data_IF_399930924932
#
_entry.id   IF_399930924932
#
_cell.length_a   1.000
_cell.length_b   1.000
_cell.length_c   1.000
_cell.angle_alpha   90.00
_cell.angle_beta   90.00
_cell.angle_gamma   90.00
#
_symmetry.space_group_name_H-M   'P 1'
#
loop_
_entity.id
_entity.type
_entity.pdbx_description
1 polymer ?
#
# COMPACT_ATOMS: atom_id res chain seq x y z
N UNK A 1 -14.97 -100.52 -17.29
CA UNK A 1 -13.75 -99.28 -18.03
C UNK A 1 -13.21 -98.71 -17.04
N UNK A 2 -12.68 -98.90 -16.00
CA UNK A 2 -11.60 -98.91 -15.48
C UNK A 2 -10.69 -97.84 -16.02
N UNK A 3 -9.79 -97.94 -15.58
CA UNK A 3 -9.33 -98.02 -13.93
C UNK A 3 -7.92 -96.60 -13.75
N UNK A 4 -7.55 -96.45 -12.08
CA UNK A 4 -6.95 -95.92 -11.41
C UNK A 4 -5.41 -95.86 -11.91
N UNK A 5 -4.97 -94.32 -11.29
CA UNK A 5 -4.23 -94.60 -9.99
C UNK A 5 -4.14 -93.19 -9.43
N UNK A 6 -3.02 -93.10 -8.44
CA UNK A 6 -3.21 -93.11 -7.07
C UNK A 6 -2.56 -92.30 -5.96
N UNK A 7 -2.74 -92.35 -4.83
CA UNK A 7 -1.98 -91.96 -3.20
C UNK A 7 -1.32 -90.87 -3.46
N UNK A 8 -0.67 -90.15 -2.31
CA UNK A 8 -1.45 -90.28 -0.94
C UNK A 8 -0.27 -89.52 -0.16
N UNK A 9 -1.11 -88.73 0.87
CA UNK A 9 -0.76 -88.31 1.97
C UNK A 9 0.80 -87.39 2.20
N UNK A 10 -0.29 -86.53 3.09
CA UNK A 10 1.24 -85.61 4.12
C UNK A 10 2.05 -84.89 4.26
N UNK A 11 2.49 -84.02 5.60
CA UNK A 11 2.78 -82.57 5.34
C UNK A 11 4.21 -82.87 6.33
N UNK A 12 4.97 -81.71 6.10
CA UNK A 12 5.98 -81.04 7.14
C UNK A 12 6.92 -79.60 6.61
N UNK A 13 6.45 -78.68 7.47
CA UNK A 13 7.28 -77.78 7.03
C UNK A 13 8.49 -77.39 7.17
N UNK A 14 9.46 -76.19 7.26
CA UNK A 14 9.88 -75.31 7.62
C UNK A 14 11.06 -74.47 6.79
N UNK A 15 10.96 -73.07 7.08
CA UNK A 15 12.76 -72.48 6.82
C UNK A 15 12.57 -70.94 5.90
N UNK A 16 11.80 -70.26 6.31
CA UNK A 16 12.19 -68.66 5.22
C UNK A 16 14.21 -68.52 5.79
N UNK A 17 14.54 -67.70 4.38
CA UNK A 17 15.64 -67.08 4.43
C UNK A 17 15.19 -65.70 3.71
N UNK A 18 15.16 -64.37 4.77
CA UNK A 18 15.81 -63.13 4.50
C UNK A 18 17.28 -63.09 3.21
N UNK A 19 17.23 -62.38 2.08
CA UNK A 19 17.96 -62.51 1.64
C UNK A 19 17.98 -60.81 0.98
N UNK A 20 18.95 -59.83 1.47
CA UNK A 20 18.90 -58.31 1.24
C UNK A 20 19.25 -58.45 -0.75
N UNK A 21 18.11 -57.28 -1.29
CA UNK A 21 19.36 -57.21 -2.22
C UNK A 21 18.99 -55.75 -2.69
N UNK A 22 20.24 -55.26 -2.65
CA UNK A 22 20.85 -53.89 -3.19
C UNK A 22 20.19 -53.56 -4.66
N UNK A 23 19.41 -52.08 -3.97
CA UNK A 23 18.81 -51.78 -5.57
C UNK A 23 20.06 -50.55 -6.38
N UNK A 24 20.67 -50.85 -7.22
CA UNK A 24 21.66 -49.92 -8.07
C UNK A 24 21.40 -48.52 -7.67
N UNK A 25 22.41 -47.75 -8.00
CA UNK A 25 22.70 -46.61 -8.18
C UNK A 25 22.69 -46.07 -9.56
N UNK A 26 21.37 -45.19 -9.79
CA UNK A 26 21.33 -44.39 -10.68
C UNK A 26 21.23 -43.01 -11.01
N UNK A 27 22.75 -42.66 -11.22
CA UNK A 27 22.81 -41.15 -11.24
C UNK A 27 21.98 -39.93 -12.22
N UNK A 28 22.05 -38.95 -11.46
CA UNK A 28 21.95 -37.58 -12.16
C UNK A 28 20.49 -37.75 -12.66
N UNK A 29 19.77 -37.12 -11.85
CA UNK A 29 18.63 -35.85 -12.97
C UNK A 29 18.50 -35.16 -11.60
N UNK A 30 19.38 -34.14 -11.41
CA UNK A 30 19.38 -32.45 -10.96
C UNK A 30 18.51 -31.86 -11.27
N UNK A 31 16.77 -31.76 -11.07
CA UNK A 31 15.54 -31.06 -11.07
C UNK A 31 16.26 -29.77 -11.29
N UNK A 32 16.35 -28.94 -12.27
CA UNK A 32 16.31 -27.28 -12.07
C UNK A 32 14.64 -26.85 -11.48
N UNK A 33 15.05 -26.60 -10.16
CA UNK A 33 13.89 -25.99 -9.68
C UNK A 33 14.05 -24.36 -9.87
N UNK A 34 13.71 -24.06 -11.04
CA UNK A 34 14.08 -22.63 -11.29
C UNK A 34 12.56 -21.81 -10.50
N UNK A 35 13.39 -20.69 -9.27
CA UNK A 35 12.42 -20.53 -7.55
C UNK A 35 11.50 -19.18 -8.41
N UNK A 36 10.40 -20.12 -8.86
CA UNK A 36 9.18 -19.06 -8.67
C UNK A 36 9.07 -18.16 -7.58
N UNK A 37 9.18 -16.94 -7.66
CA UNK A 37 8.67 -16.33 -6.66
C UNK A 37 8.00 -16.40 -5.68
N UNK A 38 7.45 -16.93 -4.26
CA UNK A 38 6.16 -17.56 -3.59
C UNK A 38 5.24 -16.16 -3.80
N UNK A 39 4.31 -16.54 -4.47
CA UNK A 39 3.22 -15.52 -4.38
C UNK A 39 2.51 -15.44 -2.94
N UNK A 40 2.32 -14.30 -2.63
CA UNK A 40 1.78 -13.91 -1.10
C UNK A 40 0.89 -12.89 -0.86
N UNK A 41 -0.63 -12.95 -1.53
CA UNK A 41 -1.21 -12.31 -1.50
C UNK A 41 -2.71 -12.22 -0.45
N UNK A 42 -1.78 -11.71 0.42
CA UNK A 42 -2.69 -10.86 1.94
C UNK A 42 -2.69 -9.85 2.16
N UNK A 43 -3.82 -9.27 2.81
CA UNK A 43 -3.86 -7.80 3.19
C UNK A 43 -4.06 -7.82 4.79
N UNK A 44 -3.14 -6.62 5.24
CA UNK A 44 -3.16 -6.49 6.91
C UNK A 44 -3.47 -4.85 7.33
N UNK A 45 -3.93 -4.70 8.49
CA UNK A 45 -3.99 -3.73 9.02
C UNK A 45 -3.74 -3.16 10.53
N UNK A 46 -3.31 -2.19 10.73
CA UNK A 46 -2.85 -1.98 12.30
C UNK A 46 -3.72 -2.66 13.61
N UNK A 47 -5.47 -3.08 13.51
CA UNK A 47 -6.03 -3.47 14.33
C UNK A 47 -6.21 -4.96 14.36
N UNK A 48 -5.71 -5.94 13.20
CA UNK A 48 -5.67 -7.31 12.96
C UNK A 48 -4.87 -7.65 14.57
N UNK A 49 -4.79 -8.35 14.97
CA UNK A 49 -4.26 -9.49 15.99
C UNK A 49 -3.29 -10.17 15.78
N UNK A 50 -3.58 -10.42 14.12
CA UNK A 50 -2.01 -11.02 13.86
C UNK A 50 -1.18 -10.21 13.74
N UNK A 51 0.01 -11.04 13.74
CA UNK A 51 1.46 -9.78 13.40
C UNK A 51 1.67 -9.63 11.84
N UNK A 52 2.17 -8.63 11.56
CA UNK A 52 2.26 -7.88 10.04
C UNK A 52 3.07 -8.77 9.35
N UNK A 53 2.93 -9.13 8.22
CA UNK A 53 3.46 -9.78 7.12
C UNK A 53 4.71 -8.75 6.97
N UNK A 54 5.83 -9.79 6.25
CA UNK A 54 7.24 -8.91 6.28
C UNK A 54 7.54 -7.50 4.86
N UNK A 55 6.37 -7.83 4.36
CA UNK A 55 5.96 -6.37 3.53
C UNK A 55 5.03 -5.09 4.22
N UNK A 56 4.86 -5.57 4.70
CA UNK A 56 3.58 -5.01 5.67
C UNK A 56 4.65 -3.70 7.03
N UNK A 57 4.32 -3.12 7.24
CA UNK A 57 4.95 -2.37 8.18
C UNK A 57 4.39 -1.29 8.78
N UNK A 58 3.48 -1.75 9.67
CA UNK A 58 3.05 -0.32 10.57
C UNK A 58 4.14 0.46 11.87
N UNK A 59 3.39 1.31 11.80
CA UNK A 59 3.99 2.30 13.09
C UNK A 59 4.91 3.67 12.33
N UNK A 60 5.31 3.30 10.93
CA UNK A 60 5.97 4.17 9.94
C UNK A 60 6.05 5.79 10.45
N UNK A 61 4.83 6.21 10.33
CA UNK A 61 4.46 7.40 10.43
C UNK A 61 4.98 7.93 11.84
N UNK A 62 4.58 6.97 12.96
CA UNK A 62 5.26 7.22 14.25
C UNK A 62 6.63 7.47 14.15
N UNK A 63 7.69 6.93 13.41
CA UNK A 63 9.13 6.70 12.91
C UNK A 63 8.99 7.63 12.29
N UNK A 64 8.60 8.31 11.14
CA UNK A 64 8.72 9.74 10.75
C UNK A 64 8.50 10.48 11.47
N UNK A 65 7.58 10.59 12.14
CA UNK A 65 7.18 12.18 13.55
C UNK A 65 8.70 12.25 13.92
N UNK A 66 9.03 11.21 14.61
CA UNK A 66 10.48 11.33 15.85
C UNK A 66 11.53 11.45 14.59
N UNK A 67 11.69 11.35 13.69
CA UNK A 67 12.43 11.63 12.62
C UNK A 67 12.69 13.17 12.16
N UNK A 68 11.62 13.63 11.73
CA UNK A 68 11.03 14.91 11.68
C UNK A 68 11.42 15.83 13.00
N UNK A 69 11.06 14.99 14.19
CA UNK A 69 11.26 16.09 15.16
C UNK A 69 12.93 16.27 15.83
N UNK A 70 13.15 15.30 15.28
CA UNK A 70 14.79 15.34 15.67
C UNK A 70 15.87 16.26 14.15
N UNK A 71 14.98 15.82 13.11
CA UNK A 71 15.52 16.96 12.15
C UNK A 71 15.21 18.37 12.25
N UNK A 72 14.27 18.66 12.95
CA UNK A 72 13.24 20.08 13.36
C UNK A 72 14.65 20.27 14.41
N UNK A 73 14.46 19.93 16.06
CA UNK A 73 15.65 20.51 16.90
C UNK A 73 17.37 20.73 16.28
N UNK A 74 17.40 19.66 15.38
CA UNK A 74 18.63 20.17 14.49
C UNK A 74 18.63 21.70 12.97
N UNK A 75 17.44 22.49 13.84
CA UNK A 75 17.17 23.41 12.60
C UNK A 75 17.25 23.26 11.24
N UNK A 76 16.76 21.77 10.57
CA UNK A 76 16.97 21.50 9.48
C UNK A 76 15.13 21.05 8.73
N UNK A 77 14.33 20.81 9.51
CA UNK A 77 13.09 20.95 9.34
C UNK A 77 12.44 22.43 10.18
N UNK A 78 11.49 23.17 9.48
CA UNK A 78 10.82 24.28 10.60
C UNK A 78 9.69 23.82 10.77
N UNK A 79 9.10 23.07 9.79
CA UNK A 79 7.86 22.51 9.97
C UNK A 79 7.27 21.01 9.28
N UNK A 80 6.42 20.16 10.04
CA UNK A 80 5.59 18.94 9.16
C UNK A 80 4.69 18.68 9.65
N UNK A 81 3.92 18.03 9.00
CA UNK A 81 2.49 17.61 9.03
C UNK A 81 2.48 16.42 8.67
N UNK A 82 1.65 14.84 9.02
CA UNK A 82 1.50 13.77 8.69
C UNK A 82 0.14 13.38 8.97
N UNK A 83 -0.13 12.46 7.49
CA UNK A 83 -1.11 11.71 7.44
C UNK A 83 -1.89 10.84 8.74
N UNK A 84 -3.29 10.84 8.83
CA UNK A 84 -3.28 9.53 10.32
C UNK A 84 -2.07 8.85 10.37
N UNK A 85 -2.07 8.27 11.68
CA UNK A 85 -0.91 8.12 12.01
C UNK A 85 -0.75 6.46 12.26
N UNK A 86 -2.17 5.22 11.68
CA UNK A 86 -2.31 4.27 11.36
C UNK A 86 -2.21 3.43 9.97
N UNK A 87 -1.43 4.43 9.31
CA UNK A 87 -1.66 3.78 8.08
C UNK A 87 -0.10 2.81 7.81
N UNK A 88 -0.38 1.63 7.07
CA UNK A 88 0.60 0.50 7.16
C UNK A 88 0.97 0.72 6.03
N UNK A 89 2.77 0.97 5.61
CA UNK A 89 3.47 1.27 4.29
C UNK A 89 3.39 -0.17 4.34
N UNK A 90 3.12 -0.46 2.60
CA UNK A 90 3.13 -1.66 1.83
C UNK A 90 4.39 -1.72 0.84
N UNK A 91 5.38 -2.54 1.01
CA UNK A 91 6.04 -2.56 0.22
C UNK A 91 5.81 -3.86 -0.40
N UNK A 92 6.18 -3.63 -2.33
CA UNK A 92 6.49 -4.32 -2.93
C UNK A 92 7.19 -5.82 -2.89
N UNK A 93 6.68 -6.63 -3.47
CA UNK A 93 7.21 -8.09 -3.37
C UNK A 93 8.15 -8.31 -4.79
N UNK A 94 9.07 -9.80 -4.86
CA UNK A 94 9.75 -9.87 -6.09
C UNK A 94 8.27 -10.24 -7.32
N UNK A 95 7.51 -11.00 -6.58
CA UNK A 95 6.50 -11.01 -7.78
C UNK A 95 5.39 -10.16 -8.50
N UNK A 96 5.14 -9.17 -8.10
CA UNK A 96 4.59 -8.25 -7.99
C UNK A 96 5.54 -6.93 -8.51
N UNK A 97 6.87 -7.11 -8.45
CA UNK A 97 8.06 -6.09 -8.88
C UNK A 97 8.02 -5.33 -10.17
N UNK A 98 7.83 -4.05 -10.42
CA UNK A 98 7.66 -3.97 -11.85
C UNK A 98 6.17 -3.52 -12.25
N UNK A 99 4.82 -3.87 -11.53
CA UNK A 99 3.90 -3.92 -11.80
C UNK A 99 2.71 -3.16 -11.15
N UNK A 100 3.41 -3.83 -9.84
CA UNK A 100 2.16 -3.94 -8.95
C UNK A 100 2.48 -2.90 -7.28
N UNK A 101 2.47 -1.56 -8.23
CA UNK A 101 2.68 -0.11 -7.55
C UNK A 101 1.22 0.55 -7.44
N UNK A 102 0.26 0.82 -8.03
CA UNK A 102 -1.03 0.83 -8.35
C UNK A 102 -1.98 -0.56 -6.69
N UNK A 103 -1.36 -1.00 -7.25
CA UNK A 103 -2.18 -2.28 -6.37
C UNK A 103 -1.72 -2.11 -4.62
N UNK A 104 -0.21 -1.91 -4.56
CA UNK A 104 0.35 -1.50 -3.27
C UNK A 104 -0.05 -0.36 -2.54
N UNK A 105 -0.24 0.67 -3.60
CA UNK A 105 -1.00 2.04 -2.88
C UNK A 105 -2.67 1.73 -2.73
N UNK A 106 -2.89 1.24 -3.47
CA UNK A 106 -4.68 0.65 -3.18
C UNK A 106 -4.40 -0.08 -1.54
N UNK A 107 -3.70 -1.10 -1.39
CA UNK A 107 -3.37 -1.87 0.34
C UNK A 107 -3.02 -0.54 1.25
N UNK A 108 -2.18 0.35 0.81
CA UNK A 108 -1.67 1.40 1.45
C UNK A 108 -2.70 2.08 2.56
N UNK A 109 -3.74 2.55 1.16
CA UNK A 109 -4.82 3.43 1.29
C UNK A 109 -5.98 2.76 2.05
N UNK A 110 -6.56 1.08 1.76
CA UNK A 110 -7.64 0.38 2.50
C UNK A 110 -6.60 0.40 4.14
N UNK A 111 -5.54 0.10 4.22
CA UNK A 111 -4.92 0.10 5.12
C UNK A 111 -5.27 0.96 6.68
N UNK A 112 -5.45 2.82 6.11
CA UNK A 112 -6.07 3.35 7.00
C UNK A 112 -7.43 3.14 6.71
N UNK A 113 -8.00 3.24 5.55
CA UNK A 113 -9.68 3.81 5.42
C UNK A 113 -10.38 2.61 6.31
N UNK A 114 -9.88 1.33 6.64
CA UNK A 114 -10.49 0.35 7.64
C UNK A 114 -9.99 0.16 8.82
N UNK A 115 -8.96 1.11 9.50
CA UNK A 115 -8.46 1.47 10.76
C UNK A 115 -8.97 3.03 11.56
N UNK A 116 -9.78 3.63 10.59
CA UNK A 116 -9.59 5.04 11.07
C UNK A 116 -11.13 4.77 12.00
N UNK A 117 -11.41 5.71 12.24
CA UNK A 117 -12.70 5.59 13.06
C UNK A 117 -13.68 6.38 12.63
N UNK A 118 -13.36 7.52 12.20
CA UNK A 118 -14.55 8.70 11.44
C UNK A 118 -15.62 7.92 10.72
N UNK A 119 -15.71 6.71 9.79
CA UNK A 119 -16.73 6.51 9.29
C UNK A 119 -16.39 5.01 9.18
N UNK A 120 -17.23 4.33 10.34
CA UNK A 120 -16.66 3.21 10.61
C UNK A 120 -17.34 2.22 9.36
N UNK A 121 -18.30 2.53 8.55
CA UNK A 121 -18.85 1.73 7.22
C UNK A 121 -17.93 1.78 6.21
N UNK A 122 -16.96 2.17 6.25
CA UNK A 122 -15.83 1.88 5.42
C UNK A 122 -15.16 0.38 5.16
N UNK A 123 -14.69 -0.09 6.82
CA UNK A 123 -14.64 -1.36 7.05
C UNK A 123 -15.49 -2.29 6.46
N UNK A 124 -16.58 -2.53 6.39
CA UNK A 124 -17.64 -3.31 6.03
C UNK A 124 -17.73 -3.49 4.47
N UNK A 125 -17.82 -2.38 3.88
CA UNK A 125 -17.88 -1.92 2.20
C UNK A 125 -16.15 -2.14 1.72
N UNK A 126 -15.13 -2.19 2.39
CA UNK A 126 -13.84 -2.65 1.70
C UNK A 126 -13.75 -4.07 2.39
N UNK A 127 -14.14 -4.76 3.15
CA UNK A 127 -13.78 -5.89 3.50
C UNK A 127 -15.26 -7.20 3.37
N UNK A 128 -16.40 -6.97 2.93
CA UNK A 128 -16.81 -8.18 2.22
C UNK A 128 -17.19 -7.57 1.02
N UNK A 129 -17.70 -8.44 -0.10
CA UNK A 129 -17.98 -9.87 0.03
C UNK A 129 -15.89 -10.55 -0.14
N UNK A 130 -15.25 -9.79 -0.42
CA UNK A 130 -13.79 -10.16 -0.06
C UNK A 130 -12.77 -9.22 0.25
N UNK A 131 -11.92 -9.04 0.75
CA UNK A 131 -11.07 -7.88 1.23
C UNK A 131 -9.94 -7.67 0.52
N UNK A 132 -9.38 -6.43 0.68
CA UNK A 132 -7.93 -6.12 -0.26
C UNK A 132 -7.29 -7.01 -0.06
N UNK A 133 -6.83 -6.97 -1.38
CA UNK A 133 -5.46 -8.23 -1.93
C UNK A 133 -4.83 -7.61 -3.10
N UNK A 134 -3.48 -8.05 -3.39
CA UNK A 134 -3.23 -7.76 -4.90
C UNK A 134 -4.51 -7.85 -5.93
N UNK A 135 -4.69 -9.75 -5.73
CA UNK A 135 -5.28 -9.87 -6.87
C UNK A 135 -7.27 -9.90 -6.84
N UNK A 136 -7.45 -9.82 -5.68
CA UNK A 136 -8.62 -9.21 -5.10
C UNK A 136 -8.88 -7.86 -5.92
N UNK A 137 -8.39 -6.80 -5.76
CA UNK A 137 -8.11 -5.71 -6.43
C UNK A 137 -8.41 -6.02 -7.87
N UNK A 138 -7.86 -7.13 -8.97
CA UNK A 138 -8.21 -7.00 -9.79
C UNK A 138 -9.93 -7.35 -10.38
N UNK A 139 -10.07 -8.63 -9.34
CA UNK A 139 -11.12 -9.00 -9.15
C UNK A 139 -12.21 -7.35 -9.07
N UNK A 140 -12.39 -6.75 -7.74
CA UNK A 140 -13.16 -6.07 -7.84
C UNK A 140 -13.16 -5.11 -8.96
N UNK A 141 -12.03 -4.65 -9.72
CA UNK A 141 -12.26 -4.04 -11.29
C UNK A 141 -13.16 -4.33 -12.20
N UNK A 142 -12.90 -6.07 -12.57
CA UNK A 142 -13.82 -6.50 -13.29
C UNK A 142 -15.48 -6.67 -12.95
N UNK A 143 -15.25 -6.91 -11.52
CA UNK A 143 -16.37 -7.26 -11.21
C UNK A 143 -17.71 -5.73 -11.25
N UNK A 144 -16.68 -4.53 -10.91
CA UNK A 144 -17.35 -3.10 -11.25
C UNK A 144 -17.33 -2.55 -12.83
N UNK A 145 -16.43 -3.18 -13.75
CA UNK A 145 -17.01 -3.11 -15.17
C UNK A 145 -17.93 -3.75 -15.62
N UNK A 146 -18.36 -5.26 -15.26
CA UNK A 146 -19.40 -5.74 -15.05
C UNK A 146 -20.57 -4.83 -14.86
N UNK A 147 -20.34 -3.90 -13.75
CA UNK A 147 -21.88 -3.39 -13.33
C UNK A 147 -21.74 -2.13 -14.36
N UNK A 148 -20.90 -1.76 -15.14
CA UNK A 148 -21.23 -0.41 -16.57
C UNK A 148 -20.50 0.55 -15.27
N UNK A 149 -19.41 0.28 -14.71
CA UNK A 149 -18.47 1.46 -14.18
C UNK A 149 -17.14 1.02 -15.18
N UNK A 150 -16.68 2.34 -15.70
CA UNK A 150 -15.65 2.51 -16.18
C UNK A 150 -15.51 1.83 -17.94
N UNK A 151 -16.05 1.56 -18.72
CA UNK A 151 -16.05 0.64 -19.57
C UNK A 151 -14.68 1.34 -20.57
N UNK A 152 -14.56 2.54 -20.73
CA UNK A 152 -13.25 3.00 -21.42
C UNK A 152 -11.84 2.06 -20.63
N UNK A 153 -11.70 2.31 -19.36
CA UNK A 153 -10.85 1.47 -18.34
C UNK A 153 -10.61 -0.13 -18.61
N UNK A 154 -12.00 -0.36 -18.71
CA UNK A 154 -12.63 -2.06 -19.28
C UNK A 154 -12.09 -2.24 -20.40
N UNK A 155 -12.16 -1.63 -21.74
CA UNK A 155 -11.39 -1.69 -23.18
C UNK A 155 -10.01 -2.21 -22.96
N UNK A 156 -9.72 -1.14 -22.06
CA UNK A 156 -7.86 -1.23 -22.26
C UNK A 156 -7.06 -2.03 -21.03
N UNK A 157 -7.76 -2.27 -20.06
CA UNK A 157 -7.18 -3.31 -19.30
C UNK A 157 -7.89 -4.65 -19.26
N UNK A 158 -8.91 -5.32 -19.61
CA UNK A 158 -9.64 -5.88 -19.29
C UNK A 158 -9.04 -7.19 -19.81
N UNK A 159 -9.12 -8.77 -20.22
CA UNK A 159 -9.18 -9.04 -18.88
C UNK A 159 -7.76 -8.71 -17.61
N UNK A 160 -8.44 -8.72 -16.47
CA UNK A 160 -7.09 -7.73 -15.97
C UNK A 160 -7.03 -8.89 -14.61
N UNK A 161 -7.80 -10.18 -14.19
CA UNK A 161 -7.49 -11.24 -12.66
C UNK A 161 -6.34 -11.76 -13.81
N UNK A 162 -4.96 -12.59 -12.81
CA UNK A 162 -4.05 -13.03 -12.21
C UNK A 162 -3.35 -12.02 -13.75
N UNK A 163 -3.30 -11.22 -13.93
CA UNK A 163 -2.83 -10.51 -15.32
C UNK A 163 -1.48 -9.39 -14.34
N UNK A 164 -0.50 -9.02 -15.36
CA UNK A 164 -0.02 -8.04 -14.47
C UNK A 164 0.19 -6.52 -15.24
N UNK A 165 -0.70 -6.50 -15.70
CA UNK A 165 -1.05 -4.99 -16.24
C UNK A 165 -1.20 -3.97 -14.87
N UNK A 166 -0.33 -2.77 -15.62
CA UNK A 166 -0.59 -1.16 -14.70
C UNK A 166 -1.84 -0.87 -14.73
N UNK A 167 -2.20 -0.59 -13.53
CA UNK A 167 -3.38 0.31 -13.23
C UNK A 167 -3.14 1.80 -12.66
N UNK A 168 -3.96 2.75 -12.79
CA UNK A 168 -4.16 4.17 -12.28
C UNK A 168 -4.77 4.21 -11.43
N UNK A 169 -4.68 5.76 -11.03
CA UNK A 169 -5.82 6.51 -9.77
C UNK A 169 -7.15 6.67 -10.33
N UNK A 170 -7.20 5.99 -11.83
CA UNK A 170 -8.89 6.05 -12.50
C UNK A 170 -9.29 4.23 -12.40
N UNK A 171 -8.33 3.53 -12.29
CA UNK A 171 -8.93 2.31 -11.84
C UNK A 171 -9.26 2.16 -10.28
N UNK A 172 -8.25 2.76 -9.20
CA UNK A 172 -8.52 2.79 -7.82
C UNK A 172 -9.92 3.80 -7.95
N UNK A 173 -10.33 4.64 -8.46
CA UNK A 173 -11.53 5.28 -8.71
C UNK A 173 -12.80 4.98 -8.54
N UNK A 174 -12.19 3.83 -9.93
CA UNK A 174 -13.58 2.75 -10.13
C UNK A 174 -13.91 1.97 -9.08
N UNK A 175 -12.84 1.16 -8.18
CA UNK A 175 -12.99 0.40 -7.18
C UNK A 175 -13.55 0.75 -6.05
N UNK A 176 -12.77 1.77 -5.76
CA UNK A 176 -13.56 2.36 -4.51
C UNK A 176 -14.85 3.11 -4.23
N UNK A 177 -15.54 3.64 -5.45
CA UNK A 177 -17.06 4.34 -5.84
C UNK A 177 -17.74 2.65 -6.05
N UNK A 178 -17.17 1.64 -6.89
CA UNK A 178 -18.18 1.11 -7.17
C UNK A 178 -18.58 0.00 -5.68
N UNK A 179 -17.73 0.28 -4.51
CA UNK A 179 -18.10 -0.28 -2.98
C UNK A 179 -18.67 0.68 -2.37
N UNK A 180 -18.73 2.06 -2.91
CA UNK A 180 -19.72 2.66 -2.13
C UNK A 180 -18.66 3.72 -1.28
N UNK A 181 -16.98 3.93 -1.51
CA UNK A 181 -16.61 4.11 -0.77
C UNK A 181 -15.60 5.62 -1.40
N UNK A 182 -16.71 7.11 -1.11
CA UNK A 182 -15.84 8.01 -1.54
C UNK A 182 -14.86 8.79 -1.71
N UNK A 183 -13.85 9.17 -3.02
CA UNK A 183 -12.84 8.78 -3.35
C UNK A 183 -12.99 10.31 -4.64
N UNK A 184 -12.14 11.11 -4.48
CA UNK A 184 -12.10 12.17 -5.48
C UNK A 184 -10.41 12.11 -6.29
N UNK A 185 -10.52 12.58 -7.73
CA UNK A 185 -9.46 12.39 -8.89
C UNK A 185 -9.57 13.89 -9.10
N UNK A 186 -8.18 14.50 -8.79
CA UNK A 186 -7.73 15.88 -9.62
C UNK A 186 -6.52 15.94 -10.21
N UNK A 187 -6.34 16.00 -11.33
CA UNK A 187 -5.43 16.36 -12.79
C UNK A 187 -4.86 17.24 -12.54
N UNK A 188 -3.34 17.40 -12.98
CA UNK A 188 -2.47 18.78 -13.04
C UNK A 188 -1.98 18.82 -14.07
N UNK A 189 -2.19 19.25 -14.90
CA UNK A 189 -1.52 19.36 -16.81
C UNK A 189 -1.18 20.70 -16.61
N UNK A 190 0.26 20.41 -16.40
CA UNK A 190 1.47 21.23 -16.96
C UNK A 190 1.74 21.94 -18.31
N UNK A 191 0.98 21.63 -19.41
CA UNK A 191 0.52 21.80 -20.59
C UNK A 191 1.09 23.28 -20.94
N UNK A 192 1.38 23.94 -19.78
CA UNK A 192 1.13 25.83 -19.88
C UNK A 192 1.36 26.08 -18.79
N UNK A 193 1.82 25.57 -17.72
CA UNK A 193 2.05 25.94 -16.33
C UNK A 193 3.33 26.53 -16.32
N UNK A 194 4.12 27.69 -16.34
CA UNK A 194 5.33 27.94 -15.90
C UNK A 194 5.65 28.24 -14.08
N UNK A 195 4.53 27.71 -13.02
CA UNK A 195 4.47 27.79 -12.00
C UNK A 195 4.82 25.99 -11.58
N UNK A 196 5.43 25.39 -12.79
CA UNK A 196 5.82 23.65 -11.99
C UNK A 196 5.09 23.67 -11.10
N UNK A 197 5.46 21.97 -10.63
CA UNK A 197 5.12 21.00 -9.19
C UNK A 197 4.17 22.00 -8.03
N UNK A 198 4.33 23.36 -8.21
CA UNK A 198 3.89 24.43 -7.15
C UNK A 198 2.66 24.36 -6.71
N UNK A 199 1.93 24.25 -7.69
CA UNK A 199 0.39 23.79 -7.84
C UNK A 199 -0.34 22.60 -7.07
N UNK A 200 0.27 21.40 -7.56
CA UNK A 200 0.57 20.55 -6.53
C UNK A 200 0.82 20.29 -5.41
N UNK A 201 2.06 20.94 -4.72
CA UNK A 201 2.91 21.22 -3.50
C UNK A 201 1.69 21.97 -2.74
N UNK A 202 1.52 22.87 -3.42
CA UNK A 202 0.03 23.56 -2.79
C UNK A 202 -0.96 22.93 -2.41
N UNK A 203 -1.68 22.22 -3.37
CA UNK A 203 -3.04 21.51 -3.34
C UNK A 203 -2.62 20.66 -2.35
N UNK A 204 -1.46 20.00 -1.97
CA UNK A 204 -1.33 19.03 -1.02
C UNK A 204 -1.07 19.51 0.43
N UNK A 205 -0.32 20.63 0.72
CA UNK A 205 -0.23 21.92 1.49
C UNK A 205 -1.83 21.96 1.97
N UNK A 206 -2.55 22.44 1.37
CA UNK A 206 -3.60 22.75 1.80
C UNK A 206 -4.87 21.94 2.14
N UNK A 207 -4.34 20.52 1.55
CA UNK A 207 -5.20 19.06 1.82
C UNK A 207 -5.03 18.95 3.74
N UNK A 208 -3.49 18.92 3.84
CA UNK A 208 -3.13 18.83 5.26
C UNK A 208 -3.20 19.42 6.16
N UNK A 209 -3.02 20.79 5.51
CA UNK A 209 -3.49 22.12 6.60
C UNK A 209 -4.26 23.03 5.62
N UNK A 210 -5.40 22.72 5.72
CA UNK A 210 -6.22 23.78 5.05
C UNK A 210 -6.09 25.57 6.36
N UNK A 211 -6.28 26.39 5.24
CA UNK A 211 -6.20 27.75 5.55
C UNK A 211 -7.36 27.86 7.26
N UNK A 212 -8.31 27.37 7.10
CA UNK A 212 -9.44 27.79 8.03
C UNK A 212 -8.87 27.15 9.42
N UNK A 213 -7.82 25.91 9.84
CA UNK A 213 -6.90 25.57 10.68
C UNK A 213 -5.92 26.25 11.33
N UNK A 214 -5.58 27.73 10.49
CA UNK A 214 -4.87 28.72 11.03
C UNK A 214 -5.48 29.55 11.86
N UNK A 215 -5.70 29.23 13.67
CA UNK A 215 -6.20 30.01 14.12
C UNK A 215 -4.73 30.95 14.38
N UNK A 216 -4.85 32.21 14.34
CA UNK A 216 -4.17 33.50 14.58
C UNK A 216 -3.87 33.24 16.18
N UNK A 217 -2.22 32.92 16.73
CA UNK A 217 -2.73 32.44 17.87
C UNK A 217 -2.51 33.66 18.86
N UNK A 218 -4.12 33.93 19.39
CA UNK A 218 -4.44 34.99 19.96
C UNK A 218 -3.70 35.04 21.45
N UNK A 219 -2.96 34.74 21.88
CA UNK A 219 -1.29 34.77 22.69
C UNK A 219 -0.53 34.14 22.45
N UNK A 220 0.74 34.94 23.01
CA UNK A 220 2.36 33.87 22.93
C UNK A 220 1.77 32.24 23.02
N UNK A 221 1.03 31.89 23.86
CA UNK A 221 0.91 30.48 24.54
C UNK A 221 0.62 29.26 23.47
N UNK A 222 -1.00 30.16 22.67
CA UNK A 222 -1.12 29.41 21.86
C UNK A 222 -0.32 29.22 20.70
N UNK A 223 0.80 30.32 20.42
CA UNK A 223 1.76 30.82 19.39
C UNK A 223 2.79 29.16 19.60
N UNK A 224 3.10 28.81 20.75
CA UNK A 224 4.45 28.07 21.04
C UNK A 224 3.74 26.84 21.33
N UNK A 225 1.98 26.63 21.23
CA UNK A 225 1.43 25.60 20.90
C UNK A 225 1.25 24.75 19.79
N UNK A 226 1.51 25.40 18.56
CA UNK A 226 1.31 25.09 17.54
C UNK A 226 2.54 23.79 17.18
N UNK A 227 2.38 22.36 17.19
CA UNK A 227 3.24 21.72 17.00
C UNK A 227 4.66 22.04 15.33
N UNK A 228 5.37 21.54 15.89
CA UNK A 228 6.55 21.74 14.64
C UNK A 228 6.14 20.61 13.68
N UNK A 229 5.48 19.45 14.39
CA UNK A 229 5.83 18.41 13.93
C UNK A 229 3.95 17.76 14.21
N UNK A 230 3.07 17.30 13.24
CA UNK A 230 1.95 17.29 13.66
C UNK A 230 1.33 15.85 12.74
N UNK A 231 0.58 14.84 14.09
CA UNK A 231 -0.32 13.66 13.10
C UNK A 231 -1.77 14.53 12.52
N UNK A 232 -2.32 14.16 11.59
CA UNK A 232 -3.42 14.34 11.26
C UNK A 232 -4.72 13.45 10.94
N UNK A 233 -5.66 13.88 11.21
CA UNK A 233 -6.88 12.88 10.99
C UNK A 233 -7.39 12.86 9.40
N UNK A 234 -6.29 13.44 8.85
CA UNK A 234 -6.66 13.48 7.21
C UNK A 234 -5.66 11.79 6.27
N UNK A 235 -6.75 11.26 5.79
CA UNK A 235 -6.17 10.28 4.69
C UNK A 235 -4.81 10.26 3.74
N UNK A 236 -4.47 9.50 3.69
CA UNK A 236 -3.16 9.50 2.87
C UNK A 236 -3.53 9.73 1.59
N UNK A 237 -2.23 10.43 0.80
CA UNK A 237 -3.09 10.92 -1.02
C UNK A 237 -2.34 9.77 -2.24
N UNK A 238 -2.76 9.06 -3.26
CA UNK A 238 -2.15 8.83 -3.89
C UNK A 238 -1.84 9.35 -5.21
N UNK A 239 -0.66 9.47 -5.59
CA UNK A 239 0.03 10.41 -6.19
C UNK A 239 0.57 9.66 -7.87
N UNK A 240 0.37 9.60 -9.02
CA UNK A 240 0.36 9.00 -10.30
C UNK A 240 1.32 9.81 -10.95
N UNK A 241 2.65 9.35 -11.21
CA UNK A 241 3.04 10.06 -12.01
C UNK A 241 3.88 9.76 -13.42
N UNK A 242 2.71 9.24 -13.81
CA UNK A 242 2.30 8.61 -15.32
C UNK A 242 2.74 6.90 -15.23
N UNK A 243 4.02 6.69 -15.01
CA UNK A 243 4.57 5.11 -15.08
C UNK A 243 4.62 4.52 -13.73
N UNK A 244 4.30 5.51 -12.74
CA UNK A 244 4.82 4.76 -10.94
C UNK A 244 3.36 5.84 -10.15
N UNK A 245 3.25 4.74 -9.25
CA UNK A 245 2.23 5.58 -8.42
C UNK A 245 3.02 5.38 -6.26
N UNK A 246 2.82 6.44 -6.16
CA UNK A 246 3.20 6.85 -4.54
C UNK A 246 1.96 7.28 -3.71
N UNK A 247 2.42 7.20 -1.89
CA UNK A 247 1.36 7.33 -1.33
C UNK A 247 2.14 8.49 -0.63
N UNK A 248 1.65 9.84 -0.88
CA UNK A 248 1.83 10.92 -0.15
C UNK A 248 1.25 11.04 1.17
N UNK A 249 1.72 10.80 2.27
CA UNK A 249 1.65 10.92 3.81
C UNK A 249 2.25 11.96 4.63
N UNK A 250 2.35 13.14 4.11
CA UNK A 250 2.24 13.99 4.88
C UNK A 250 3.62 15.10 3.63
N UNK A 251 3.41 16.32 4.40
CA UNK A 251 5.01 17.04 3.86
C UNK A 251 5.51 17.96 4.87
N UNK A 252 6.73 18.25 4.19
CA UNK A 252 7.55 18.92 4.94
C UNK A 252 8.36 20.38 4.59
N UNK A 253 8.47 21.14 5.33
CA UNK A 253 9.07 22.53 5.27
C UNK A 253 9.89 22.83 5.87
N UNK A 254 11.26 22.54 5.26
CA UNK A 254 12.71 23.19 5.47
C UNK A 254 13.05 24.65 5.66
N UNK A 255 13.86 24.89 6.38
CA UNK A 255 14.78 25.86 6.97
C UNK A 255 14.37 27.08 6.00
N UNK A 256 15.20 26.81 4.81
CA UNK A 256 14.66 27.52 3.28
C UNK A 256 13.23 27.99 2.76
N UNK A 257 12.02 27.11 3.73
CA UNK A 257 10.87 27.81 2.92
C UNK A 257 10.55 26.35 1.72
N UNK A 258 11.62 25.44 1.26
CA UNK A 258 11.34 25.03 0.59
C UNK A 258 10.22 23.39 1.05
N UNK A 259 9.36 23.40 0.32
CA UNK A 259 8.61 22.03 0.89
C UNK A 259 8.85 20.85 -0.02
N UNK A 260 8.91 19.92 1.05
CA UNK A 260 9.35 18.28 0.38
C UNK A 260 8.10 17.69 0.80
N UNK A 261 7.53 16.87 -0.03
CA UNK A 261 6.70 15.32 0.15
C UNK A 261 7.04 14.15 1.06
N UNK A 262 6.79 14.06 1.60
CA UNK A 262 6.55 12.74 2.47
C UNK A 262 6.04 11.68 1.90
N UNK A 263 6.39 10.35 1.15
CA UNK A 263 5.79 9.47 0.26
C UNK A 263 6.28 8.28 1.08
N UNK A 264 5.50 7.37 0.56
CA UNK A 264 5.37 5.62 0.58
C UNK A 264 5.66 5.46 -0.78
N UNK A 265 7.08 4.65 -1.10
CA UNK A 265 6.80 4.27 -2.26
C UNK A 265 7.17 3.00 -2.70
N UNK A 266 5.82 2.15 -2.87
CA UNK A 266 5.83 0.25 -2.63
C UNK A 266 7.30 -0.25 -3.33
N UNK A 267 8.22 0.28 -4.25
CA UNK A 267 8.95 0.28 -5.35
C UNK A 267 10.24 0.16 -4.29
N UNK A 268 10.14 0.88 -2.86
CA UNK A 268 11.12 0.77 -2.02
C UNK A 268 11.16 -0.25 -0.83
N UNK A 269 12.00 -1.39 -0.40
CA UNK A 269 11.86 -1.81 1.09
C UNK A 269 12.66 -1.14 2.03
N UNK A 270 11.91 -0.87 2.98
CA UNK A 270 12.82 0.11 4.10
C UNK A 270 13.62 -1.13 4.83
N UNK A 271 15.08 -0.87 5.29
CA UNK A 271 15.95 -1.87 6.10
C UNK A 271 15.54 -2.55 7.06
N UNK A 272 15.91 -3.35 7.12
CA UNK A 272 15.36 -4.08 8.67
C UNK A 272 15.32 -3.56 9.83
N UNK A 273 16.52 -2.53 10.03
CA UNK A 273 16.78 -1.75 11.22
C UNK A 273 15.47 -0.78 11.51
N UNK A 274 15.06 -0.58 10.18
CA UNK A 274 14.36 0.76 9.90
C UNK A 274 12.56 -0.02 9.95
N UNK A 275 12.45 -0.92 9.38
CA UNK A 275 11.28 -1.78 9.76
C UNK A 275 11.21 -2.14 11.32
N UNK A 276 11.97 -2.53 12.04
CA UNK A 276 12.33 -3.13 13.56
C UNK A 276 12.01 -1.85 14.22
N UNK A 277 12.58 -0.69 14.00
CA UNK A 277 12.57 0.51 14.97
C UNK A 277 10.78 1.59 14.44
N UNK A 278 9.92 0.79 13.49
CA UNK A 278 8.84 1.38 12.99
C UNK A 278 7.81 0.03 14.10
N UNK A 279 8.34 -1.10 14.39
CA UNK A 279 7.36 -1.71 14.84
C UNK A 279 7.45 -1.52 16.52
N UNK A 280 8.74 -1.62 17.51
CA UNK A 280 9.04 -1.21 18.87
C UNK A 280 8.87 -0.19 19.14
N UNK A 281 8.34 0.99 17.94
CA UNK A 281 7.65 2.07 18.12
C UNK A 281 5.76 2.37 18.59
N UNK A 282 5.29 0.89 17.52
CA UNK A 282 3.81 0.66 18.04
C UNK A 282 3.56 0.30 19.46
N UNK A 283 4.79 -0.74 19.63
CA UNK A 283 4.77 -1.41 21.13
C UNK A 283 5.00 -1.01 22.00
N UNK A 284 5.75 0.19 21.89
CA UNK A 284 6.19 0.98 23.16
C UNK A 284 6.69 2.80 22.38
N UNK A 285 5.78 3.48 21.99
CA UNK A 285 5.93 4.87 21.75
C UNK A 285 7.24 5.39 22.48
N UNK A 286 7.21 5.53 23.49
CA UNK A 286 8.64 5.87 24.06
C UNK A 286 9.89 5.20 23.79
N UNK A 287 10.02 4.20 23.08
CA UNK A 287 11.37 3.18 21.88
C UNK A 287 12.20 4.26 21.64
N UNK A 288 13.59 4.63 22.39
CA UNK A 288 14.41 4.77 21.90
C UNK A 288 14.97 4.58 20.25
N UNK A 289 15.49 5.65 19.66
CA UNK A 289 15.83 5.35 18.37
C UNK A 289 17.14 6.29 17.83
N UNK A 290 18.23 5.16 17.37
CA UNK A 290 19.13 6.41 17.19
C UNK A 290 19.10 7.20 15.79
N UNK A 291 20.01 8.29 16.44
CA UNK A 291 19.59 9.60 15.34
C UNK A 291 19.95 9.25 13.96
N UNK A 292 20.73 8.14 13.68
CA UNK A 292 21.39 7.49 12.57
C UNK A 292 20.30 7.42 11.71
N UNK A 293 19.94 6.27 12.36
CA UNK A 293 18.59 5.32 11.78
C UNK A 293 17.18 6.74 11.47
N UNK A 294 17.21 7.48 12.64
CA UNK A 294 16.30 8.59 12.46
C UNK A 294 16.47 9.62 10.76
N UNK A 295 17.67 9.61 10.70
CA UNK A 295 18.35 9.96 9.39
C UNK A 295 17.86 9.43 8.33
N UNK A 296 18.07 8.28 8.21
CA UNK A 296 18.04 7.26 7.17
C UNK A 296 16.69 6.99 6.49
N UNK A 297 16.08 6.75 8.12
CA UNK A 297 14.48 6.50 7.43
C UNK A 297 13.91 8.03 7.08
N UNK A 298 14.22 9.05 7.65
CA UNK A 298 13.74 10.50 6.58
C UNK A 298 14.48 10.55 5.55
N UNK A 299 15.18 10.01 5.11
CA UNK A 299 15.95 9.97 3.79
C UNK A 299 15.09 9.11 2.75
N UNK A 300 14.82 8.16 3.37
CA UNK A 300 13.71 7.37 2.57
C UNK A 300 12.79 7.61 2.08
N UNK A 301 11.89 8.34 2.79
CA UNK A 301 10.53 8.98 2.21
C UNK A 301 10.70 10.63 2.15
N UNK A 302 11.77 11.21 2.25
CA UNK A 302 11.51 12.54 1.66
C UNK A 302 11.55 12.46 0.27
N UNK A 303 10.73 13.21 -0.70
CA UNK A 303 10.59 13.06 -1.93
C UNK A 303 10.66 14.58 -2.71
N UNK A 304 11.58 15.17 -3.31
CA UNK A 304 11.63 16.48 -3.78
C UNK A 304 10.83 16.27 -5.36
N UNK A 305 9.82 16.93 -5.27
CA UNK A 305 9.34 17.63 -6.55
C UNK A 305 10.32 19.20 -6.73
N UNK A 306 10.74 18.42 -8.13
CA UNK A 306 11.90 19.34 -8.70
C UNK A 306 11.05 20.66 -9.57
N UNK A 307 10.75 21.48 -9.50
CA UNK A 307 10.38 23.11 -9.63
C UNK A 307 9.96 22.98 -11.20
N UNK A 308 10.73 21.92 -12.00
CA UNK A 308 10.64 22.06 -13.68
C UNK A 308 10.76 20.66 -14.17
N UNK A 309 9.72 20.20 -14.53
CA UNK A 309 9.63 19.18 -15.66
C UNK A 309 8.27 19.21 -16.20
N UNK A 310 9.11 20.09 -17.61
CA UNK A 310 8.25 19.87 -19.03
C UNK A 310 7.58 18.69 -19.11
N UNK A 311 6.00 18.48 -19.52
CA UNK A 311 5.26 17.63 -20.21
C UNK A 311 5.62 16.47 -19.28
N UNK A 312 5.18 16.66 -17.86
CA UNK A 312 5.02 15.09 -16.88
C UNK A 312 3.41 16.09 -16.23
N UNK A 313 2.97 15.00 -16.29
CA UNK A 313 1.16 15.06 -15.46
C UNK A 313 1.20 14.04 -14.27
N UNK A 314 0.74 15.13 -13.48
CA UNK A 314 0.32 14.32 -12.13
C UNK A 314 -1.51 14.11 -12.05
N UNK A 315 -1.74 13.35 -11.49
CA UNK A 315 -3.14 12.90 -10.80
C UNK A 315 -2.68 12.33 -9.58
N UNK A 316 -3.89 12.86 -8.62
CA UNK A 316 -4.29 12.25 -7.37
C UNK A 316 -5.61 11.41 -7.33
N UNK A 317 -5.53 10.85 -6.54
CA UNK A 317 -7.05 10.13 -5.82
C UNK A 317 -6.88 10.57 -3.85
N UNK A 318 -7.82 11.19 -3.35
CA UNK A 318 -7.58 11.47 -1.90
C UNK A 318 -9.60 11.12 -2.24
N UNK A 319 -9.13 11.01 0.00
CA UNK A 319 -10.42 10.34 0.59
C UNK A 319 -11.09 11.24 1.57
N UNK A 320 -12.67 12.40 0.65
CA UNK A 320 -13.07 13.55 1.60
C UNK A 320 -13.58 13.01 3.08
N UNK A 321 -13.35 11.92 3.75
CA UNK A 321 -14.28 10.85 4.69
C UNK A 321 -15.74 11.41 5.06
N UNK A 322 -16.51 11.75 4.26
CA UNK A 322 -17.83 12.11 3.98
C UNK A 322 -18.87 10.54 4.40
N UNK A 323 -20.27 10.07 4.43
CA UNK A 323 -20.39 9.14 4.23
C UNK A 323 -20.50 7.94 3.11
N UNK A 324 -20.70 7.03 3.34
CA UNK A 324 -20.63 6.04 2.30
C UNK A 324 -21.42 6.51 0.77
N UNK A 325 -21.15 6.46 -0.20
CA UNK A 325 -21.78 6.36 -1.36
C UNK A 325 -23.61 6.00 -1.30
N UNK A 326 -23.82 6.61 -1.37
CA UNK A 326 -25.73 6.25 -1.94
C UNK A 326 -25.53 5.32 -3.29
N UNK A 327 -26.25 4.49 -3.63
CA UNK A 327 -26.52 3.64 -5.02
C UNK A 327 -26.83 5.15 -6.52
N UNK A 328 -27.33 6.07 -5.81
CA UNK A 328 -27.33 7.09 -6.85
C UNK A 328 -26.16 8.24 -6.83
N UNK A 329 -25.67 8.13 -6.01
CA UNK A 329 -24.31 8.77 -6.18
C UNK A 329 -23.39 7.58 -6.59
N UNK A 330 -23.44 6.59 -6.66
CA UNK A 330 -21.97 5.49 -7.45
C UNK A 330 -22.83 5.55 -8.22
N UNK A 331 -24.40 4.84 -9.38
CA UNK A 331 -24.55 5.63 -10.43
C UNK A 331 -23.74 6.54 -11.33
N UNK A 332 -23.69 7.46 -10.70
CA UNK A 332 -22.91 8.94 -11.41
C UNK A 332 -21.61 9.11 -11.89
N UNK A 333 -21.11 7.99 -10.45
CA UNK A 333 -19.47 7.89 -10.44
C UNK A 333 -19.13 6.64 -11.81
N UNK A 334 -20.26 6.10 -12.54
CA UNK A 334 -19.74 5.12 -13.44
C UNK A 334 -19.16 5.68 -14.31
N UNK A 335 -19.23 6.92 -14.82
CA UNK A 335 -18.14 7.59 -15.58
C UNK A 335 -16.99 8.63 -14.82
N UNK A 336 -16.00 8.36 -14.64
CA UNK A 336 -14.65 9.04 -14.54
C UNK A 336 -14.30 9.84 -14.59
N UNK A 337 -14.70 10.80 -13.67
CA UNK A 337 -14.55 12.54 -13.90
C UNK A 337 -13.33 12.78 -12.87
N UNK A 338 -12.71 13.82 -13.20
CA UNK A 338 -11.58 14.67 -12.65
C UNK A 338 -11.90 16.00 -12.20
N UNK A 339 -11.17 16.36 -11.20
CA UNK A 339 -11.51 17.90 -11.46
C UNK A 339 -10.38 18.28 -11.83
N UNK A 340 -9.81 19.55 -12.28
CA UNK A 340 -8.78 19.99 -12.63
C UNK A 340 -8.49 21.24 -12.01
N UNK A 341 -6.81 21.11 -11.50
CA UNK A 341 -6.39 21.94 -10.79
C UNK A 341 -4.97 23.04 -11.73
#
# INVERSE_FOLDING_TARGET
MDSKHGADSGPSSSRNPTSTRKHHRNKDESGNHEGHAIETDSFWYQSLQTPPPSNFTPGMILLLKKALLNSHSRGKTRRAVLCFDRIVYVSGQSWDAGWGCGYRNFLMSCSALMDQHFQPMYFPLLDSPISPSVRQLQWWLEVAWSSGFDVQGASQLSPLVDSKKWIGVSDLYTAFSSRGIPCELVDFNYKQSFHGNNVLIQWIVDYFSPPTEIRRPTNLTEALMNPSVTCTEKMPIILQDGWHSRTVVGYEEISDSTVNLLVFDPSRRPRSKIRKAALDITDAASARVEDELLHDALKLFRYKLFKNIFGKQWQILYFPMTEPLTEYQMEKRKFVASTRA
#
